data_IF_312033455344
#
_entry.id   IF_312033455344
#
_cell.length_a   1.000
_cell.length_b   1.000
_cell.length_c   1.000
_cell.angle_alpha   90.00
_cell.angle_beta   90.00
_cell.angle_gamma   90.00
#
_symmetry.space_group_name_H-M   'P 1'
#
loop_
_entity.id
_entity.type
_entity.pdbx_description
1 polymer ?
#
# COMPACT_ATOMS: atom_id res chain seq x y z
N UNK A 1 12.99 15.02 54.75
CA UNK A 1 12.52 15.26 53.46
C UNK A 1 13.28 14.61 51.96
N UNK A 2 12.85 13.21 52.37
CA UNK A 2 13.70 12.79 50.91
C UNK A 2 12.79 12.48 49.52
N UNK A 3 13.21 13.34 48.83
CA UNK A 3 12.13 13.19 47.55
C UNK A 3 12.65 12.23 46.54
N UNK A 4 11.36 11.04 46.38
CA UNK A 4 11.82 10.38 45.44
C UNK A 4 11.62 10.74 44.17
N UNK A 5 12.21 10.27 43.18
CA UNK A 5 12.47 11.09 41.76
C UNK A 5 12.18 8.95 41.16
N UNK A 6 10.70 8.95 41.48
CA UNK A 6 10.24 8.61 40.49
C UNK A 6 11.13 8.47 38.96
N UNK A 7 11.49 8.08 38.46
CA UNK A 7 12.67 7.99 36.96
C UNK A 7 11.10 7.28 36.28
N UNK A 8 10.01 7.74 35.28
CA UNK A 8 9.88 7.61 34.02
C UNK A 8 10.55 7.02 33.37
N UNK A 9 10.56 5.71 33.17
CA UNK A 9 11.48 4.96 32.25
C UNK A 9 10.12 4.72 30.85
N UNK A 10 10.22 5.65 29.97
CA UNK A 10 9.04 5.84 28.70
C UNK A 10 10.17 5.14 28.21
N UNK A 11 9.34 3.51 27.94
CA UNK A 11 9.77 2.58 27.00
C UNK A 11 9.14 2.79 25.69
N UNK A 12 9.72 3.77 24.92
CA UNK A 12 9.58 4.08 23.22
C UNK A 12 9.35 2.70 23.08
N UNK A 13 8.23 2.80 22.69
CA UNK A 13 8.00 0.90 21.65
C UNK A 13 8.58 1.12 20.48
N UNK A 14 9.15 -0.21 20.05
CA UNK A 14 10.13 -0.32 18.87
C UNK A 14 9.07 -0.16 17.85
N UNK A 15 9.11 0.13 17.02
CA UNK A 15 8.83 0.75 15.46
C UNK A 15 8.84 -0.78 14.73
N UNK A 16 7.69 -1.17 14.45
CA UNK A 16 7.85 -2.94 13.67
C UNK A 16 7.33 -2.75 11.93
N UNK A 17 8.18 -2.82 10.97
CA UNK A 17 8.07 -2.93 9.86
C UNK A 17 7.93 -4.50 9.49
N UNK A 18 6.55 -4.02 8.34
CA UNK A 18 6.98 -5.46 7.33
C UNK A 18 6.96 -5.14 6.22
N UNK A 19 7.83 -5.78 5.60
CA UNK A 19 7.84 -5.91 4.00
C UNK A 19 7.33 -6.83 3.47
N UNK A 20 6.38 -6.93 2.83
CA UNK A 20 5.53 -7.70 1.54
C UNK A 20 6.71 -7.80 0.13
N UNK A 21 7.27 -8.79 -0.16
CA UNK A 21 8.32 -8.72 -1.16
C UNK A 21 7.82 -10.07 -2.18
N UNK A 22 7.76 -9.69 -3.40
CA UNK A 22 7.08 -10.12 -4.38
C UNK A 22 7.82 -10.32 -5.14
N UNK A 23 9.21 -10.42 -5.58
CA UNK A 23 10.08 -10.70 -6.58
C UNK A 23 10.75 -12.36 -6.60
N UNK A 24 10.68 -12.96 -7.29
CA UNK A 24 12.15 -14.16 -7.34
C UNK A 24 13.19 -14.54 -7.80
N UNK A 25 13.74 -13.39 -8.08
CA UNK A 25 15.19 -12.96 -8.08
C UNK A 25 15.93 -12.02 -7.11
N UNK A 26 16.67 -13.09 -6.78
CA UNK A 26 17.64 -12.54 -5.44
C UNK A 26 18.58 -11.36 -6.08
N UNK A 27 19.13 -11.35 -7.13
CA UNK A 27 19.82 -10.59 -7.70
C UNK A 27 19.30 -9.43 -8.84
N UNK A 28 18.20 -9.48 -8.32
CA UNK A 28 17.34 -7.81 -8.80
C UNK A 28 17.71 -6.63 -8.19
N UNK A 29 17.48 -5.74 -8.85
CA UNK A 29 17.19 -4.06 -8.32
C UNK A 29 16.74 -4.00 -7.17
N UNK A 30 14.86 -4.56 -7.55
CA UNK A 30 14.18 -5.12 -6.56
C UNK A 30 14.76 -6.05 -4.68
N UNK A 31 15.79 -6.72 -5.35
CA UNK A 31 16.04 -7.56 -3.93
C UNK A 31 16.79 -6.51 -3.33
N UNK A 32 18.18 -5.95 -3.98
CA UNK A 32 19.11 -4.86 -3.45
C UNK A 32 17.87 -3.31 -3.19
N UNK A 33 16.40 -3.23 -3.34
CA UNK A 33 16.23 -1.85 -2.80
C UNK A 33 15.22 -2.69 -1.62
N UNK A 34 14.94 -4.21 -1.44
CA UNK A 34 14.17 -4.44 -0.24
C UNK A 34 15.89 -4.60 0.95
N UNK A 35 16.87 -5.16 0.93
CA UNK A 35 17.82 -5.12 1.50
C UNK A 35 18.43 -3.89 1.65
N UNK A 36 17.90 -2.41 1.17
CA UNK A 36 18.36 -1.30 1.56
C UNK A 36 17.57 -1.42 2.49
N UNK A 37 15.90 -1.02 2.35
CA UNK A 37 15.23 -0.30 3.52
C UNK A 37 15.37 -1.58 4.58
N UNK A 38 15.65 -3.17 4.81
CA UNK A 38 15.58 -3.62 5.55
C UNK A 38 17.36 -3.10 6.54
N UNK A 39 18.07 -2.46 5.94
CA UNK A 39 19.32 -1.92 6.60
C UNK A 39 18.95 -0.91 7.54
N UNK A 40 18.64 -0.14 6.57
CA UNK A 40 18.14 1.80 7.17
C UNK A 40 17.37 1.06 8.16
N UNK A 41 16.35 0.47 8.24
CA UNK A 41 15.41 0.42 9.08
C UNK A 41 15.77 -0.15 10.47
N UNK A 42 16.42 -1.39 10.22
CA UNK A 42 17.03 -1.62 11.61
C UNK A 42 18.15 -0.83 12.09
N UNK A 43 19.10 -0.50 11.43
CA UNK A 43 19.69 0.75 11.72
C UNK A 43 19.30 1.99 12.80
N UNK A 44 17.59 2.35 12.49
CA UNK A 44 17.02 3.14 13.07
C UNK A 44 16.11 2.26 14.12
N UNK A 45 16.58 1.07 14.86
CA UNK A 45 16.27 0.49 15.92
C UNK A 45 14.69 -0.29 15.67
N UNK A 46 14.04 -0.10 14.30
CA UNK A 46 12.95 -0.51 13.95
C UNK A 46 13.03 -2.65 13.72
N UNK A 47 12.36 -3.28 14.44
CA UNK A 47 11.61 -4.60 13.97
C UNK A 47 11.30 -4.89 12.43
N UNK A 48 12.18 -5.25 11.52
CA UNK A 48 11.96 -5.50 10.33
C UNK A 48 11.42 -7.04 10.22
N UNK A 49 10.39 -7.36 9.75
CA UNK A 49 10.21 -8.91 9.22
C UNK A 49 9.70 -8.54 7.91
N UNK A 50 10.56 -10.09 7.21
CA UNK A 50 10.41 -9.71 5.45
C UNK A 50 9.31 -10.56 5.48
N UNK A 51 8.15 -10.77 4.75
CA UNK A 51 7.60 -11.77 3.88
C UNK A 51 7.76 -11.97 2.45
N UNK A 52 9.17 -12.91 2.08
CA UNK A 52 9.59 -12.98 0.64
C UNK A 52 8.40 -14.25 0.32
N UNK A 53 7.62 -13.79 -0.61
CA UNK A 53 6.02 -14.21 -1.18
C UNK A 53 6.59 -15.72 -1.91
N UNK A 54 8.00 -15.28 -2.47
CA UNK A 54 8.33 -16.50 -3.62
C UNK A 54 9.63 -17.71 -2.76
N UNK A 55 10.02 -17.23 -1.61
CA UNK A 55 10.58 -18.10 -0.65
C UNK A 55 9.68 -18.77 -0.22
N UNK A 56 8.90 -18.50 0.32
CA UNK A 56 8.07 -18.87 1.20
C UNK A 56 6.84 -19.76 0.49
N UNK A 57 6.80 -19.86 -1.03
CA UNK A 57 6.17 -20.02 -1.87
C UNK A 57 4.45 -20.03 -1.48
N UNK A 58 4.23 -18.69 -1.24
CA UNK A 58 2.96 -18.30 -1.15
C UNK A 58 1.53 -18.39 -2.03
N UNK A 59 1.06 -19.37 -1.36
CA UNK A 59 -0.28 -19.94 -2.42
C UNK A 59 -0.90 -18.51 -3.06
N UNK A 60 -1.02 -18.15 -4.63
CA UNK A 60 -1.82 -16.98 -5.00
C UNK A 60 -2.84 -17.02 -5.29
N UNK A 61 -3.62 -18.39 -5.13
CA UNK A 61 -5.02 -18.76 -5.59
C UNK A 61 -5.76 -18.81 -4.48
N UNK A 62 -6.73 -17.75 -3.82
CA UNK A 62 -8.24 -18.22 -3.16
C UNK A 62 -8.75 -19.38 -3.14
N UNK A 63 -8.68 -20.31 -2.48
CA UNK A 63 -9.75 -21.68 -3.08
C UNK A 63 -10.53 -21.89 -1.40
N UNK A 64 -11.06 -22.74 -1.62
CA UNK A 64 -11.66 -23.35 0.19
C UNK A 64 -10.93 -23.88 0.39
N UNK A 65 -9.69 -24.72 0.18
CA UNK A 65 -8.85 -25.43 0.79
C UNK A 65 -7.73 -24.03 2.13
N UNK A 66 -8.40 -22.54 1.72
CA UNK A 66 -7.93 -21.59 2.81
C UNK A 66 -8.30 -22.03 4.25
N UNK A 67 -8.79 -22.81 4.79
CA UNK A 67 -10.31 -22.91 5.51
C UNK A 67 -9.68 -24.11 6.29
N UNK A 68 -9.32 -24.32 7.38
CA UNK A 68 -9.08 -25.90 7.86
C UNK A 68 -10.44 -26.18 7.95
N UNK A 69 -10.48 -27.79 7.99
CA UNK A 69 -11.88 -28.22 7.99
C UNK A 69 -12.80 -28.01 6.94
N UNK A 70 -14.42 -28.50 7.26
CA UNK A 70 -15.42 -27.88 6.60
C UNK A 70 -16.12 -26.67 6.63
N UNK A 71 -16.24 -26.01 4.98
CA UNK A 71 -16.84 -24.74 5.01
C UNK A 71 -18.47 -25.10 5.46
N UNK A 72 -18.96 -24.15 5.80
CA UNK A 72 -20.38 -23.66 6.33
C UNK A 72 -21.29 -24.19 5.32
N UNK A 73 -20.79 -23.61 3.93
CA UNK A 73 -22.26 -24.11 2.57
C UNK A 73 -21.28 -24.48 1.58
N UNK A 74 -21.11 -25.91 1.45
CA UNK A 74 -20.44 -26.00 0.36
C UNK A 74 -21.20 -26.19 -0.67
N UNK A 75 -22.43 -26.02 -1.21
CA UNK A 75 -23.12 -26.38 -2.00
C UNK A 75 -23.40 -25.02 -2.67
N UNK A 76 -22.93 -23.63 -2.19
CA UNK A 76 -22.80 -22.44 -2.33
C UNK A 76 -22.00 -21.99 -1.92
N UNK A 77 -20.53 -21.95 -2.06
CA UNK A 77 -19.54 -21.39 -1.36
C UNK A 77 -19.35 -20.06 -1.71
N UNK A 78 -18.96 -19.03 -0.58
CA UNK A 78 -18.76 -17.64 -0.64
C UNK A 78 -17.68 -17.57 0.20
N UNK A 79 -16.41 -17.35 -0.69
CA UNK A 79 -15.26 -17.24 -0.02
C UNK A 79 -15.21 -16.40 1.31
N UNK A 80 -15.74 -15.17 0.61
CA UNK A 80 -15.60 -13.92 1.57
C UNK A 80 -16.10 -14.38 2.96
N UNK A 81 -17.33 -14.30 3.14
CA UNK A 81 -18.35 -14.96 4.40
C UNK A 81 -17.92 -16.01 4.99
N UNK A 82 -17.35 -17.26 3.90
CA UNK A 82 -16.44 -18.64 4.93
C UNK A 82 -15.44 -18.05 5.52
N UNK A 83 -14.05 -17.47 5.16
CA UNK A 83 -13.35 -16.87 5.07
C UNK A 83 -12.97 -16.60 6.45
N UNK A 84 -14.19 -15.12 6.71
CA UNK A 84 -14.58 -14.53 7.87
C UNK A 84 -15.02 -15.77 8.99
N UNK A 85 -15.81 -16.13 8.97
CA UNK A 85 -16.64 -17.75 9.84
C UNK A 85 -15.08 -18.29 10.04
N UNK A 86 -14.37 -18.71 9.03
CA UNK A 86 -12.89 -19.19 9.59
C UNK A 86 -11.87 -18.21 10.38
N UNK A 87 -11.64 -17.37 10.01
CA UNK A 87 -11.18 -16.30 10.84
C UNK A 87 -11.42 -16.10 12.12
N UNK A 88 -12.92 -16.20 12.60
CA UNK A 88 -13.45 -15.83 13.63
C UNK A 88 -13.26 -17.12 14.37
N UNK A 89 -13.30 -17.91 14.07
CA UNK A 89 -12.86 -19.93 14.88
C UNK A 89 -11.62 -20.05 14.52
N UNK A 90 -11.10 -19.59 14.46
CA UNK A 90 -9.55 -19.78 14.25
C UNK A 90 -8.88 -20.39 13.15
N UNK A 91 -10.26 -20.90 12.00
CA UNK A 91 -9.66 -22.25 11.43
C UNK A 91 -8.92 -21.29 9.79
N UNK A 92 -8.70 -20.57 9.62
CA UNK A 92 -7.70 -20.18 8.53
C UNK A 92 -6.32 -21.31 8.51
N UNK A 93 -6.13 -21.43 6.73
CA UNK A 93 -4.49 -21.87 7.21
C UNK A 93 -3.71 -21.22 7.89
N UNK A 94 -2.30 -22.08 7.99
CA UNK A 94 -1.75 -21.31 8.73
C UNK A 94 -0.58 -20.21 7.85
N UNK A 95 -0.74 -20.57 6.56
CA UNK A 95 -0.22 -19.43 5.58
C UNK A 95 -0.94 -17.68 5.96
N UNK A 96 -1.81 -17.82 5.85
CA UNK A 96 -2.60 -16.87 6.12
C UNK A 96 -2.94 -16.25 7.27
N UNK A 97 -2.48 -17.32 8.53
CA UNK A 97 -2.72 -16.91 9.72
C UNK A 97 -1.25 -15.71 10.47
N UNK A 98 -0.54 -16.97 9.76
CA UNK A 98 1.51 -16.30 9.63
C UNK A 98 1.18 -15.00 9.50
N UNK A 99 0.72 -14.52 7.96
CA UNK A 99 0.61 -13.44 7.54
C UNK A 99 -0.44 -12.00 8.19
N UNK A 100 -1.12 -12.45 8.58
CA UNK A 100 -2.23 -11.54 9.63
C UNK A 100 -1.48 -11.16 10.65
N UNK A 101 -0.77 -12.59 11.82
CA UNK A 101 0.20 -12.08 12.57
C UNK A 101 1.03 -11.56 12.37
N UNK A 102 1.70 -10.69 11.14
CA UNK A 102 2.79 -10.25 10.74
C UNK A 102 2.26 -8.57 10.72
N UNK A 103 1.19 -8.79 10.19
CA UNK A 103 0.37 -7.71 9.12
C UNK A 103 0.10 -6.87 10.80
N UNK A 104 -0.69 -7.74 11.81
CA UNK A 104 -0.98 -7.22 12.64
C UNK A 104 -0.12 -6.38 13.75
N UNK A 105 0.86 -6.92 14.18
CA UNK A 105 2.01 -6.28 14.80
C UNK A 105 3.19 -5.41 14.19
N UNK A 106 2.72 -4.92 12.64
CA UNK A 106 3.69 -3.39 12.23
C UNK A 106 2.70 -2.70 12.47
N UNK A 107 3.68 -1.85 12.43
CA UNK A 107 3.02 -0.06 12.39
C UNK A 107 3.39 0.65 10.96
N UNK A 108 4.31 -0.08 10.39
CA UNK A 108 4.57 0.34 8.67
C UNK A 108 4.64 -0.82 7.77
N UNK A 109 4.09 -0.93 6.64
CA UNK A 109 3.94 -2.04 5.90
C UNK A 109 4.42 -0.95 4.40
N UNK A 110 5.37 -2.18 4.17
CA UNK A 110 6.38 -1.81 2.69
C UNK A 110 5.37 -3.24 1.86
N UNK A 111 4.81 -2.72 0.71
CA UNK A 111 4.95 -3.31 -0.60
C UNK A 111 5.75 -3.19 -1.48
N UNK A 112 6.64 -4.22 -1.34
CA UNK A 112 7.79 -3.65 -2.47
C UNK A 112 7.78 -4.97 -3.56
N UNK A 113 7.47 -4.80 -4.88
CA UNK A 113 6.39 -5.09 -5.99
C UNK A 113 7.73 -4.98 -7.11
N UNK A 114 8.46 -5.88 -7.84
CA UNK A 114 8.77 -5.86 -8.74
C UNK A 114 8.46 -5.91 -10.25
N UNK A 115 9.28 -5.22 -11.32
CA UNK A 115 8.95 -5.45 -12.75
C UNK A 115 9.80 -6.37 -13.45
N UNK A 116 9.31 -7.37 -14.10
CA UNK A 116 10.33 -8.28 -14.68
C UNK A 116 10.47 -8.09 -16.15
N UNK A 117 11.59 -8.28 -17.03
CA UNK A 117 11.82 -8.54 -18.52
C UNK A 117 12.88 -7.48 -18.67
N UNK A 118 13.14 -8.13 -19.94
CA UNK A 118 13.87 -7.02 -21.13
C UNK A 118 13.04 -6.30 -22.07
N UNK A 119 12.05 -6.85 -21.69
CA UNK A 119 10.85 -5.92 -22.71
C UNK A 119 9.40 -4.59 -21.54
N UNK A 120 9.70 -3.64 -22.08
CA UNK A 120 8.71 -2.86 -21.44
C UNK A 120 7.38 -3.02 -21.02
N UNK A 121 7.43 -3.73 -20.02
CA UNK A 121 6.23 -3.14 -19.06
C UNK A 121 6.53 -3.49 -17.85
N UNK A 122 6.13 -2.15 -17.06
CA UNK A 122 6.08 -1.85 -15.54
C UNK A 122 5.50 -2.40 -15.03
N UNK A 123 5.17 -2.80 -13.39
CA UNK A 123 4.10 -3.28 -13.05
C UNK A 123 3.95 -4.16 -13.47
N UNK A 124 3.83 -5.61 -13.03
CA UNK A 124 3.22 -6.72 -13.61
C UNK A 124 1.59 -6.40 -14.78
N UNK A 125 1.47 -5.70 -16.29
CA UNK A 125 0.34 -5.53 -16.72
C UNK A 125 -0.36 -4.21 -15.74
N UNK A 126 0.69 -2.76 -15.07
CA UNK A 126 -0.16 -2.01 -14.74
C UNK A 126 -0.79 -2.33 -13.09
N UNK A 127 0.26 -3.46 -12.35
CA UNK A 127 -0.49 -3.61 -11.56
C UNK A 127 0.08 -4.29 -10.60
N UNK A 128 0.00 -5.17 -9.20
CA UNK A 128 1.38 -6.39 -8.73
C UNK A 128 1.05 -7.44 -9.20
N UNK A 129 2.03 -8.18 -9.28
CA UNK A 129 2.18 -9.44 -9.50
C UNK A 129 0.89 -10.60 -8.97
N UNK A 130 1.03 -11.61 -9.93
CA UNK A 130 -0.29 -12.48 -9.16
C UNK A 130 0.20 -13.20 -8.18
N UNK A 131 1.12 -13.16 -7.11
CA UNK A 131 1.23 -13.55 -6.10
C UNK A 131 1.38 -12.77 -4.78
N UNK A 132 1.54 -11.38 -5.23
CA UNK A 132 1.17 -10.43 -4.23
C UNK A 132 -0.38 -9.90 -4.41
N UNK A 133 -1.32 -9.91 -5.14
CA UNK A 133 -2.26 -9.98 -5.81
C UNK A 133 -2.88 -11.09 -4.86
N UNK A 134 -2.88 -12.55 -4.74
CA UNK A 134 -3.30 -13.49 -4.14
C UNK A 134 -2.92 -13.08 -2.62
N UNK A 135 -2.21 -12.38 -2.34
CA UNK A 135 -1.80 -11.78 -0.73
C UNK A 135 -3.03 -11.73 -0.56
N UNK A 136 -2.89 -10.32 -1.06
CA UNK A 136 -4.30 -9.25 -1.26
C UNK A 136 -5.45 -9.87 -0.76
N UNK A 137 -5.83 -10.54 -1.76
CA UNK A 137 -7.22 -11.72 -1.90
C UNK A 137 -7.43 -12.57 -0.46
N UNK A 138 -5.98 -13.24 -0.06
CA UNK A 138 -6.49 -13.90 0.58
C UNK A 138 -6.37 -13.91 2.62
N UNK A 139 -5.22 -12.45 2.50
CA UNK A 139 -4.79 -12.39 3.79
C UNK A 139 -5.96 -10.98 4.35
N UNK A 140 -6.06 -9.86 3.46
CA UNK A 140 -7.36 -9.20 3.30
C UNK A 140 -8.58 -9.70 3.91
N UNK A 141 -8.88 -10.36 4.55
CA UNK A 141 -10.73 -10.99 4.64
C UNK A 141 -11.02 -9.84 5.27
N UNK A 142 -12.54 -10.74 4.90
CA UNK A 142 -13.79 -9.97 5.37
C UNK A 142 -13.47 -10.17 7.48
N UNK A 143 -13.82 -8.79 8.12
CA UNK A 143 -13.97 -8.86 9.34
C UNK A 143 -12.60 -8.95 10.00
N UNK A 144 -11.41 -9.37 9.42
CA UNK A 144 -9.90 -9.11 9.78
C UNK A 144 -9.34 -7.30 9.23
N UNK A 145 -9.69 -7.59 7.85
CA UNK A 145 -8.82 -5.88 7.29
C UNK A 145 -10.43 -4.94 7.06
N UNK A 146 -11.55 -5.45 7.21
CA UNK A 146 -12.32 -4.72 6.56
C UNK A 146 -13.94 -5.16 6.76
N UNK A 147 -15.17 -4.37 7.36
CA UNK A 147 -16.48 -4.14 7.14
C UNK A 147 -16.86 -3.63 6.10
N UNK A 148 -18.21 -3.82 6.24
CA UNK A 148 -19.20 -2.86 5.07
C UNK A 148 -19.19 -1.59 6.25
N UNK A 149 -19.29 -1.71 7.63
CA UNK A 149 -19.29 -0.62 8.27
C UNK A 149 -17.82 0.50 8.66
N UNK A 150 -17.07 -0.48 8.67
CA UNK A 150 -15.49 -0.32 8.27
C UNK A 150 -14.46 -0.28 7.55
N UNK A 151 -14.50 0.87 6.73
CA UNK A 151 -13.93 0.58 5.62
C UNK A 151 -13.48 2.28 5.36
N UNK A 152 -12.41 2.81 4.67
CA UNK A 152 -12.03 3.69 4.14
C UNK A 152 -11.36 4.62 5.34
N UNK A 153 -11.71 6.16 5.66
CA UNK A 153 -11.57 6.90 6.35
C UNK A 153 -11.43 6.30 8.15
N UNK A 154 -12.51 5.22 8.32
CA UNK A 154 -13.18 4.57 9.14
C UNK A 154 -12.48 2.84 9.13
N UNK A 155 -11.65 2.77 8.39
CA UNK A 155 -11.10 1.47 8.34
C UNK A 155 -10.62 0.84 9.99
N UNK A 156 -10.20 -0.11 9.24
CA UNK A 156 -9.55 -1.48 10.79
C UNK A 156 -8.11 -0.85 11.08
N UNK A 157 -7.70 -0.65 9.80
CA UNK A 157 -5.71 -0.39 9.90
C UNK A 157 -5.79 1.16 9.73
N UNK A 158 -6.67 2.13 10.59
CA UNK A 158 -6.26 3.48 10.35
C UNK A 158 -5.05 3.89 11.39
N UNK A 159 -4.55 3.03 12.14
CA UNK A 159 -3.19 3.39 12.85
C UNK A 159 -2.16 2.98 12.22
N UNK A 160 -2.32 2.11 11.07
CA UNK A 160 -1.10 1.41 10.27
C UNK A 160 -0.83 2.33 9.24
N UNK A 161 0.36 2.72 8.65
CA UNK A 161 0.85 3.26 7.76
C UNK A 161 1.58 2.04 6.62
N UNK A 162 0.93 2.26 5.40
CA UNK A 162 1.18 2.03 4.21
C UNK A 162 1.83 2.23 3.17
N UNK A 163 3.03 1.83 2.19
CA UNK A 163 3.43 2.18 1.31
C UNK A 163 3.37 1.27 -0.07
N UNK A 164 3.39 1.70 -1.09
CA UNK A 164 4.01 0.81 -2.11
C UNK A 164 5.15 1.06 -2.87
N UNK A 165 6.22 0.20 -2.98
CA UNK A 165 7.72 0.28 -3.36
C UNK A 165 7.87 -0.85 -5.00
N UNK A 166 8.09 0.27 -5.79
CA UNK A 166 8.16 -0.57 -7.55
C UNK A 166 9.15 -0.13 -8.29
N UNK A 167 9.25 -0.86 -8.79
CA UNK A 167 10.08 -0.53 -10.21
C UNK A 167 9.47 -0.99 -11.51
N UNK A 168 9.67 0.19 -12.69
CA UNK A 168 9.03 0.51 -13.48
C UNK A 168 9.62 -0.10 -14.92
N UNK A 169 9.29 -0.73 -16.09
CA UNK A 169 10.18 -1.31 -17.33
C UNK A 169 10.22 0.18 -18.26
N UNK A 170 9.13 1.16 -17.98
CA UNK A 170 9.30 2.44 -19.07
C UNK A 170 9.53 3.64 -17.90
N UNK A 171 10.22 4.94 -18.33
CA UNK A 171 10.77 5.90 -18.20
C UNK A 171 9.39 6.60 -17.12
N UNK A 172 10.13 7.28 -16.40
CA UNK A 172 9.00 8.78 -15.60
C UNK A 172 7.75 9.26 -16.59
N UNK A 173 8.52 9.71 -17.64
CA UNK A 173 7.81 10.77 -18.73
C UNK A 173 6.31 10.21 -19.76
N UNK A 174 6.81 8.73 -19.62
CA UNK A 174 5.63 7.71 -20.14
C UNK A 174 4.27 7.84 -19.56
N UNK A 175 4.67 8.01 -18.21
CA UNK A 175 3.36 7.68 -17.17
C UNK A 175 3.13 9.06 -16.83
N UNK A 176 3.74 9.96 -17.61
CA UNK A 176 2.62 11.44 -17.45
C UNK A 176 1.60 11.88 -17.54
N UNK A 177 0.64 12.74 -17.41
CA UNK A 177 -0.43 13.18 -18.00
C UNK A 177 -0.86 12.92 -19.69
N UNK A 178 0.81 13.31 -20.58
CA UNK A 178 1.03 13.40 -21.88
C UNK A 178 1.47 12.21 -21.99
N UNK A 179 1.73 11.06 -21.48
CA UNK A 179 2.79 10.20 -21.92
C UNK A 179 1.53 8.80 -21.99
N UNK A 180 2.45 8.10 -23.09
CA UNK A 180 1.57 7.07 -23.44
C UNK A 180 0.69 6.03 -22.79
N UNK A 181 1.17 5.70 -21.80
CA UNK A 181 0.63 4.71 -20.66
C UNK A 181 -0.40 5.67 -19.95
N UNK A 182 -0.75 7.12 -19.64
CA UNK A 182 -1.37 7.98 -18.88
C UNK A 182 -0.52 8.07 -17.39
N UNK A 183 -1.53 8.59 -16.71
CA UNK A 183 -0.86 9.40 -15.36
C UNK A 183 -0.76 8.33 -14.63
N UNK A 184 0.16 7.90 -13.95
CA UNK A 184 0.78 6.70 -12.89
C UNK A 184 -0.29 7.20 -11.91
N UNK A 185 -0.96 8.14 -11.34
CA UNK A 185 -2.13 8.33 -10.43
C UNK A 185 -3.02 7.61 -10.73
N UNK A 186 -3.18 7.59 -11.79
CA UNK A 186 -4.65 6.98 -12.40
C UNK A 186 -4.19 5.05 -11.90
N UNK A 187 -3.06 4.64 -12.83
CA UNK A 187 -2.70 3.37 -12.44
C UNK A 187 -2.45 2.61 -11.27
N UNK A 188 -2.21 3.73 -10.04
CA UNK A 188 -2.01 3.31 -8.31
C UNK A 188 -3.25 3.50 -7.88
N UNK A 189 -4.48 4.54 -8.44
CA UNK A 189 -6.00 4.14 -7.63
C UNK A 189 -6.72 3.15 -7.21
N UNK A 190 -6.70 2.22 -8.16
CA UNK A 190 -7.13 0.74 -7.69
C UNK A 190 -6.47 0.27 -5.93
N UNK A 191 -4.85 0.37 -6.21
CA UNK A 191 -4.16 -0.10 -5.24
C UNK A 191 -4.29 0.78 -3.62
N UNK A 192 -4.20 2.07 -4.14
CA UNK A 192 -3.60 2.84 -3.17
C UNK A 192 -4.87 3.36 -2.53
N UNK A 193 -6.07 3.94 -3.09
CA UNK A 193 -7.84 4.12 -2.73
C UNK A 193 -8.54 2.55 -2.66
N UNK A 194 -8.41 2.32 -3.50
CA UNK A 194 -9.19 0.51 -3.51
C UNK A 194 -9.01 -0.31 -2.79
N UNK A 195 -7.41 -0.48 -1.76
CA UNK A 195 -7.09 -1.25 -0.99
C UNK A 195 -6.39 -1.13 -0.13
N UNK A 196 -5.69 -0.33 0.05
CA UNK A 196 -4.51 0.14 0.99
C UNK A 196 -6.04 1.11 1.97
N UNK A 197 -5.74 2.31 0.90
CA UNK A 197 -7.17 3.27 2.24
C UNK A 197 -8.21 3.03 2.40
N UNK A 198 -9.09 1.99 1.79
CA UNK A 198 -10.30 0.88 1.53
C UNK A 198 -9.94 0.09 3.00
N UNK A 199 -9.10 -0.39 3.27
CA UNK A 199 -9.06 -1.25 4.67
C UNK A 199 -8.38 0.18 5.50
N UNK A 200 -8.16 1.09 5.69
CA UNK A 200 -8.26 2.28 6.37
C UNK A 200 -6.38 2.85 6.80
N UNK A 201 -5.37 2.55 6.11
CA UNK A 201 -4.53 2.35 6.14
C UNK A 201 -3.89 3.58 5.69
N UNK A 202 -3.17 4.43 6.38
CA UNK A 202 -2.30 5.53 6.01
C UNK A 202 -1.52 5.85 5.20
N UNK A 203 -2.37 6.10 3.69
CA UNK A 203 -1.43 5.35 2.61
C UNK A 203 -0.38 6.51 2.20
N UNK A 204 0.97 6.01 2.60
CA UNK A 204 2.55 7.25 1.97
C UNK A 204 2.31 7.29 0.45
N UNK A 205 3.07 7.97 0.13
CA UNK A 205 3.98 8.99 -1.38
C UNK A 205 3.86 7.01 -1.87
N UNK A 206 4.03 7.11 -3.11
CA UNK A 206 4.73 5.34 -3.68
C UNK A 206 5.85 5.88 -3.77
N UNK A 207 7.00 4.57 -3.27
CA UNK A 207 8.59 4.73 -3.69
C UNK A 207 8.28 3.91 -5.28
N UNK A 208 8.56 4.77 -6.02
CA UNK A 208 8.99 4.46 -7.86
C UNK A 208 10.31 4.78 -8.19
N UNK A 209 10.99 3.24 -8.90
CA UNK A 209 11.83 3.44 -9.59
C UNK A 209 12.18 3.79 -11.07
N UNK A 210 12.25 4.07 -11.73
CA UNK A 210 11.92 4.16 -13.02
C UNK A 210 12.96 3.79 -13.56
N UNK A 211 12.50 2.75 -14.29
CA UNK A 211 13.27 2.16 -15.36
C UNK A 211 14.88 1.53 -15.17
N UNK A 212 14.81 0.90 -14.15
CA UNK A 212 16.45 0.93 -13.76
C UNK A 212 16.96 -0.23 -14.35
N UNK A 213 16.31 -1.32 -14.99
CA UNK A 213 16.97 -2.00 -16.15
C UNK A 213 17.44 -1.49 -17.83
N UNK A 214 17.01 -0.02 -17.53
CA UNK A 214 17.42 0.51 -19.05
C UNK A 214 19.05 1.97 -18.57
N UNK A 215 19.10 1.92 -17.51
CA UNK A 215 19.78 3.00 -17.06
C UNK A 215 21.43 2.71 -16.35
N UNK A 216 22.29 3.52 -16.58
CA UNK A 216 23.55 2.89 -16.32
C UNK A 216 23.40 2.42 -14.78
N UNK A 217 24.74 1.97 -14.42
CA UNK A 217 25.09 0.93 -13.28
C UNK A 217 24.71 2.55 -11.88
N UNK A 218 25.60 3.97 -12.20
CA UNK A 218 25.27 4.64 -11.82
C UNK A 218 24.34 5.39 -11.38
N UNK A 219 23.51 5.27 -12.08
CA UNK A 219 21.46 6.12 -11.87
C UNK A 219 21.35 4.77 -11.09
N UNK A 220 20.96 3.75 -11.33
CA UNK A 220 20.89 2.44 -10.55
C UNK A 220 21.07 3.10 -8.88
N UNK A 221 22.54 2.93 -8.53
CA UNK A 221 23.05 3.44 -7.48
C UNK A 221 22.50 4.40 -6.60
N UNK A 222 22.26 5.63 -7.81
CA UNK A 222 21.82 7.31 -6.73
C UNK A 222 20.58 6.75 -6.17
N UNK A 223 19.56 5.79 -7.38
CA UNK A 223 18.24 5.15 -7.09
C UNK A 223 18.20 4.86 -5.53
N UNK A 224 18.81 4.32 -5.45
CA UNK A 224 19.46 3.09 -3.94
C UNK A 224 19.95 4.14 -2.97
N UNK A 225 20.50 5.29 -3.49
CA UNK A 225 20.72 6.29 -2.51
C UNK A 225 19.93 7.03 -1.98
N UNK A 226 18.82 7.65 -2.85
CA UNK A 226 17.56 8.17 -2.45
C UNK A 226 16.71 7.38 -1.34
N UNK A 227 16.84 6.13 -1.92
CA UNK A 227 15.88 5.34 -1.32
C UNK A 227 16.53 5.46 0.39
N UNK A 228 17.13 4.93 0.55
CA UNK A 228 17.86 5.08 1.55
C UNK A 228 17.81 6.29 2.74
N UNK A 229 17.80 7.72 1.92
CA UNK A 229 17.54 9.00 2.66
C UNK A 229 15.91 9.01 2.37
N UNK A 230 15.18 8.78 2.16
CA UNK A 230 14.01 8.17 1.78
C UNK A 230 13.60 7.52 3.35
N UNK A 231 14.31 6.52 3.28
CA UNK A 231 13.95 5.42 4.53
C UNK A 231 14.09 6.17 6.15
N UNK A 232 15.14 7.32 5.95
CA UNK A 232 15.51 8.03 7.18
C UNK A 232 14.19 8.73 8.02
N UNK A 233 13.12 9.29 6.94
CA UNK A 233 12.02 10.28 7.52
C UNK A 233 11.07 9.61 7.50
N UNK A 234 10.63 7.60 6.70
CA UNK A 234 9.48 7.07 6.25
C UNK A 234 8.31 7.33 7.61
N UNK A 235 8.80 7.09 9.03
CA UNK A 235 8.14 6.92 9.48
C UNK A 235 7.35 8.11 10.14
N UNK A 236 8.09 9.51 9.78
CA UNK A 236 7.69 10.51 9.91
C UNK A 236 7.21 11.29 8.89
N UNK A 237 7.22 10.61 7.71
CA UNK A 237 5.97 10.81 6.60
C UNK A 237 4.23 11.31 6.42
N UNK A 238 4.28 12.66 6.09
CA UNK A 238 2.97 12.53 6.46
C UNK A 238 2.19 11.55 4.74
N UNK A 239 0.78 11.19 5.41
CA UNK A 239 0.16 10.18 4.90
C UNK A 239 -0.41 10.99 3.53
N UNK A 240 -0.89 10.60 2.48
CA UNK A 240 -1.56 10.50 1.16
C UNK A 240 -3.10 11.46 1.72
N UNK A 241 -3.62 12.27 1.22
CA UNK A 241 -4.98 13.10 1.31
C UNK A 241 -5.86 12.53 0.43
N UNK A 242 -6.99 11.54 1.44
CA UNK A 242 -8.07 11.15 0.19
C UNK A 242 -9.28 11.31 0.86
N UNK A 243 -10.52 11.58 -0.10
CA UNK A 243 -11.72 12.21 -0.04
C UNK A 243 -12.45 11.72 1.02
N UNK A 244 -12.52 11.91 2.32
CA UNK A 244 -13.46 11.58 3.50
C UNK A 244 -14.95 10.95 2.99
N UNK A 245 -14.57 9.99 3.55
CA UNK A 245 -16.07 9.31 3.35
C UNK A 245 -17.62 10.02 3.76
N UNK A 246 -17.68 11.05 4.35
CA UNK A 246 -18.69 11.93 5.02
C UNK A 246 -19.32 12.99 3.90
N UNK A 247 -17.93 12.87 2.69
CA UNK A 247 -18.42 13.63 1.04
C UNK A 247 -19.20 12.80 0.61
N UNK A 248 -19.43 11.52 0.74
CA UNK A 248 -20.60 11.26 0.00
C UNK A 248 -21.69 11.05 0.71
N UNK A 249 -22.92 10.69 0.16
CA UNK A 249 -24.12 10.28 0.04
C UNK A 249 -24.91 8.87 -0.12
N UNK A 250 -24.40 7.86 1.42
CA UNK A 250 -24.77 6.91 1.50
C UNK A 250 -26.06 6.56 0.90
N UNK A 251 -27.20 6.74 0.82
CA UNK A 251 -28.29 6.60 0.60
C UNK A 251 -28.41 6.98 -1.16
N UNK A 252 -27.40 7.89 -1.80
CA UNK A 252 -27.31 7.30 -3.29
C UNK A 252 -26.17 6.69 -4.17
N UNK A 253 -26.09 5.52 -2.91
CA UNK A 253 -24.59 4.84 -3.35
C UNK A 253 -23.47 5.11 -3.22
N UNK A 254 -22.97 6.07 -2.17
CA UNK A 254 -21.84 6.69 -2.07
C UNK A 254 -21.53 7.26 -3.21
N UNK A 255 -22.10 8.27 -3.93
CA UNK A 255 -21.80 9.60 -5.15
C UNK A 255 -21.48 10.61 -3.73
N UNK A 256 -20.43 11.41 -4.74
CA UNK A 256 -20.41 12.73 -4.28
C UNK A 256 -21.53 13.86 -3.91
N UNK A 257 -21.28 14.41 -2.54
CA UNK A 257 -22.52 15.21 -2.52
C UNK A 257 -22.63 16.86 -3.31
N UNK A 258 -23.99 17.11 -3.96
CA UNK A 258 -23.43 17.98 -4.73
C UNK A 258 -22.76 19.14 -4.39
N UNK A 259 -23.22 19.66 -3.13
CA UNK A 259 -21.93 20.63 -2.21
C UNK A 259 -20.70 20.77 -2.35
N UNK A 260 -20.22 19.35 -2.32
CA UNK A 260 -18.47 18.95 -2.37
C UNK A 260 -18.31 18.93 -3.89
N UNK A 261 -18.60 18.42 -4.52
CA UNK A 261 -19.19 18.59 -5.90
C UNK A 261 -18.76 19.46 -6.73
N UNK A 262 -19.95 21.00 -6.76
CA UNK A 262 -19.70 22.15 -6.74
C UNK A 262 -18.33 23.13 -6.27
N UNK A 263 -17.71 22.77 -4.82
CA UNK A 263 -16.90 23.51 -4.14
C UNK A 263 -15.59 23.50 -4.88
N UNK A 264 -15.69 21.87 -5.27
CA UNK A 264 -14.39 21.40 -6.06
C UNK A 264 -13.93 21.07 -7.55
N UNK A 265 -15.85 21.54 -8.19
CA UNK A 265 -15.58 21.69 -9.88
C UNK A 265 -14.76 22.71 -10.54
N UNK A 266 -14.13 23.54 -9.75
CA UNK A 266 -13.71 24.45 -10.42
C UNK A 266 -11.93 24.47 -10.29
N UNK A 267 -11.46 23.52 -9.23
CA UNK A 267 -10.14 23.15 -9.03
C UNK A 267 -9.35 22.73 -9.99
N UNK A 268 -8.24 22.87 -9.70
CA UNK A 268 -7.18 22.04 -11.09
C UNK A 268 -7.41 20.55 -10.97
N UNK A 269 -7.52 19.93 -10.11
CA UNK A 269 -7.65 18.72 -9.71
C UNK A 269 -8.66 18.33 -9.14
N UNK A 270 -9.20 16.77 -9.40
CA UNK A 270 -10.46 16.07 -9.13
C UNK A 270 -10.21 15.71 -7.83
N UNK A 271 -11.74 15.90 -6.87
CA UNK A 271 -11.30 14.92 -5.20
C UNK A 271 -10.94 13.38 -5.57
N UNK A 272 -11.84 12.89 -6.87
CA UNK A 272 -11.84 11.30 -7.40
C UNK A 272 -11.25 11.01 -8.73
N UNK A 273 -10.72 9.99 -9.56
CA UNK A 273 -10.70 9.66 -10.73
C UNK A 273 -12.12 10.35 -11.61
N UNK A 274 -12.79 10.22 -11.25
CA UNK A 274 -13.79 10.19 -12.00
C UNK A 274 -14.04 11.94 -12.06
N UNK A 275 -13.79 12.65 -11.52
CA UNK A 275 -13.72 14.42 -11.35
C UNK A 275 -12.66 14.73 -12.12
N UNK A 276 -11.86 13.58 -12.33
CA UNK A 276 -10.80 14.24 -13.27
C UNK A 276 -10.59 14.65 -15.13
N UNK A 277 -12.05 13.74 -15.35
CA UNK A 277 -12.12 13.74 -16.97
C UNK A 277 -12.04 14.85 -17.32
N UNK A 278 -11.06 15.22 -18.26
CA UNK A 278 -10.89 16.10 -18.97
C UNK A 278 -9.71 17.28 -18.41
N UNK A 279 -9.32 17.21 -17.02
CA UNK A 279 -8.16 17.30 -16.11
C UNK A 279 -7.30 17.00 -16.21
N UNK A 280 -5.92 17.66 -15.72
CA UNK A 280 -4.91 17.20 -15.10
C UNK A 280 -4.75 16.82 -13.98
N UNK A 281 -4.26 15.49 -13.85
CA UNK A 281 -3.87 14.38 -12.41
C UNK A 281 -2.77 15.68 -11.87
N UNK A 282 -2.38 15.13 -10.45
CA UNK A 282 -1.16 15.54 -9.78
C UNK A 282 -0.09 14.76 -10.12
N UNK A 283 0.90 15.75 -9.88
CA UNK A 283 2.25 15.16 -9.89
C UNK A 283 2.39 13.91 -9.63
N UNK A 284 2.98 12.70 -10.21
CA UNK A 284 2.70 11.38 -10.03
C UNK A 284 3.23 10.30 -9.03
N UNK A 285 4.51 10.93 -8.17
CA UNK A 285 4.86 10.74 -6.93
C UNK A 285 3.62 10.96 -6.29
N UNK A 286 3.20 11.92 -5.88
CA UNK A 286 2.42 12.78 -5.19
C UNK A 286 0.84 13.25 -5.09
N UNK A 287 0.15 11.73 -5.01
CA UNK A 287 -1.27 12.02 -5.12
C UNK A 287 -1.61 12.48 -3.49
N UNK A 288 -0.75 13.85 -3.58
CA UNK A 288 -1.39 14.71 -2.29
C UNK A 288 -1.59 15.65 -2.66
N UNK A 289 -2.94 16.16 -1.92
CA UNK A 289 -3.53 17.71 -2.19
C UNK A 289 -2.55 18.71 -2.01
N UNK A 290 -2.32 19.50 -2.55
CA UNK A 290 -1.35 20.54 -2.72
C UNK A 290 -1.17 20.74 -1.19
N UNK A 291 -0.30 20.90 -0.48
CA UNK A 291 0.14 21.68 0.74
C UNK A 291 -0.66 22.91 0.75
N UNK A 292 -1.71 23.34 2.24
CA UNK A 292 -2.30 24.98 2.14
C UNK A 292 -1.20 25.86 1.99
N UNK A 293 -0.07 25.55 1.95
CA UNK A 293 0.91 26.74 2.31
C UNK A 293 1.56 27.07 0.60
N UNK A 294 0.95 26.71 -0.24
CA UNK A 294 1.05 27.22 -1.40
C UNK A 294 -0.27 27.92 -2.05
N UNK A 295 -1.21 27.70 -1.78
CA UNK A 295 -2.19 28.36 -1.97
C UNK A 295 -2.13 29.66 -1.77
N UNK A 296 -1.23 30.49 -1.94
CA UNK A 296 -1.31 32.17 -1.95
C UNK A 296 -1.02 32.33 -3.35
N UNK A 297 -2.28 32.90 -3.86
CA UNK A 297 -2.76 33.07 -5.03
C UNK A 297 -1.90 34.69 -5.22
N UNK A 298 -1.17 34.67 -6.35
CA UNK A 298 -1.32 36.15 -6.55
C UNK A 298 -2.28 36.58 -7.78
#
# INVERSE_FOLDING_TARGET
>A
MRAHLCSLILVLAVTKVLIVYAHQSSGSFNAAAKDAAVDVLTDQSCTVEVSDLYAIKFKATATAEDITGDVKNADHFRYAEETKLAWEEGKLCADITEEQRKLTQADLIIFQVAAWGLQCFPMYWFTVPAIMKGWIDRVLTLGYAYTPEKRYSQGLFKDKKAMLSFTTGSQESMFSADGINGDMNVTLWPLQNGILHYCGFQVLAPQIFWAPSHVPSEARSTMLTSWRTRLHGVLEEKPLSFTPSDCFDGEKGFQLKPEVHEKHAAKEYGLTVGIHLGKALPPNNQMKLPSQDKCRFK
#
